data_IF_657034709224
#
_entry.id   IF_657034709224
#
_cell.length_a   1.000
_cell.length_b   1.000
_cell.length_c   1.000
_cell.angle_alpha   90.00
_cell.angle_beta   90.00
_cell.angle_gamma   90.00
#
_symmetry.space_group_name_H-M   'P 1'
#
loop_
_entity.id
_entity.type
_entity.pdbx_description
1 polymer ?
#
# COMPACT_ATOMS: atom_id res chain seq x y z
N UNK A 1 0.42 34.66 -40.46
CA UNK A 1 -0.19 33.90 -41.48
C UNK A 1 -0.04 32.81 -41.90
N UNK A 2 -1.04 31.82 -41.42
CA UNK A 2 -0.75 30.56 -42.15
C UNK A 2 -0.95 30.08 -43.34
N UNK A 3 0.18 28.94 -43.81
CA UNK A 3 -0.09 28.25 -44.87
C UNK A 3 -1.07 26.84 -44.91
N UNK A 4 -1.93 26.65 -45.74
CA UNK A 4 -2.93 25.76 -45.70
C UNK A 4 -2.07 24.84 -46.75
N UNK A 5 -2.46 23.24 -46.40
CA UNK A 5 -2.50 22.43 -47.83
C UNK A 5 -3.35 21.11 -47.44
N UNK A 6 -4.97 20.96 -47.36
CA UNK A 6 -5.35 20.81 -48.40
C UNK A 6 -6.03 19.46 -48.26
N UNK A 7 -7.29 19.10 -48.36
CA UNK A 7 -7.76 17.34 -48.74
C UNK A 7 -7.69 17.05 -50.10
N UNK A 8 -7.51 15.45 -49.68
CA UNK A 8 -8.02 14.81 -51.04
C UNK A 8 -8.81 13.86 -50.55
N UNK A 9 -10.08 13.80 -51.42
CA UNK A 9 -11.34 12.16 -51.28
C UNK A 9 -11.13 12.03 -52.14
N UNK A 10 -11.19 10.85 -52.40
CA UNK A 10 -11.60 9.40 -53.59
C UNK A 10 -11.97 8.54 -52.80
N UNK A 11 -13.32 8.02 -52.26
CA UNK A 11 -14.49 7.62 -53.24
C UNK A 11 -14.12 5.74 -53.03
N UNK A 12 -15.06 5.42 -52.53
CA UNK A 12 -15.23 4.05 -52.73
C UNK A 12 -14.92 2.45 -53.08
N UNK A 13 -15.09 1.46 -51.79
CA UNK A 13 -15.03 0.36 -51.72
C UNK A 13 -16.82 0.24 -51.17
N UNK A 14 -17.45 -0.63 -52.02
CA UNK A 14 -18.14 -0.74 -50.96
C UNK A 14 -18.32 -2.71 -50.27
N UNK A 15 -18.61 -2.71 -49.32
CA UNK A 15 -18.68 -3.99 -48.50
C UNK A 15 -20.09 -4.43 -48.26
N UNK A 16 -20.64 -5.10 -48.76
CA UNK A 16 -21.87 -5.72 -48.38
C UNK A 16 -22.34 -6.18 -46.78
N UNK A 17 -23.16 -5.96 -46.36
CA UNK A 17 -24.56 -6.41 -44.90
C UNK A 17 -23.39 -8.12 -44.97
N UNK A 18 -22.69 -7.88 -43.77
CA UNK A 18 -22.92 -8.98 -42.89
C UNK A 18 -23.57 -8.74 -41.89
N UNK A 19 -24.68 -9.17 -41.50
CA UNK A 19 -25.20 -9.59 -40.25
C UNK A 19 -24.98 -10.67 -39.04
N UNK A 20 -24.14 -10.12 -38.02
CA UNK A 20 -23.78 -11.02 -36.90
C UNK A 20 -24.45 -10.84 -35.51
N UNK A 21 -25.67 -11.95 -35.06
CA UNK A 21 -26.13 -12.20 -34.29
C UNK A 21 -25.89 -11.96 -32.65
N UNK A 22 -26.90 -11.41 -32.47
CA UNK A 22 -26.46 -10.89 -30.83
C UNK A 22 -26.30 -12.28 -30.11
N UNK A 23 -25.94 -12.82 -29.44
CA UNK A 23 -25.20 -13.61 -28.60
C UNK A 23 -25.50 -13.12 -27.32
N UNK A 24 -26.20 -12.92 -26.56
CA UNK A 24 -26.25 -12.43 -24.96
C UNK A 24 -25.10 -13.30 -24.60
N UNK A 25 -23.95 -12.01 -23.81
CA UNK A 25 -23.91 -12.45 -22.63
C UNK A 25 -24.90 -12.55 -21.82
N UNK A 26 -24.24 -13.98 -21.04
CA UNK A 26 -25.07 -13.93 -19.35
C UNK A 26 -25.11 -12.43 -18.38
N UNK A 27 -25.72 -12.60 -18.05
CA UNK A 27 -26.18 -11.32 -16.83
C UNK A 27 -25.00 -11.92 -15.73
N UNK A 28 -24.27 -10.98 -15.01
CA UNK A 28 -23.18 -10.73 -14.11
C UNK A 28 -24.65 -10.82 -12.84
N UNK A 29 -24.19 -12.32 -12.31
CA UNK A 29 -24.80 -12.87 -11.18
C UNK A 29 -23.78 -11.81 -9.72
N UNK A 30 -24.76 -10.37 -9.57
CA UNK A 30 -23.89 -9.61 -8.42
C UNK A 30 -23.96 -10.81 -6.79
N UNK A 31 -22.91 -11.35 -6.52
CA UNK A 31 -22.37 -12.24 -5.52
C UNK A 31 -22.12 -10.90 -4.41
N UNK A 32 -22.93 -10.91 -3.36
CA UNK A 32 -21.99 -9.54 -2.24
C UNK A 32 -20.60 -9.75 -2.13
N UNK A 33 -20.07 -8.41 -2.49
CA UNK A 33 -18.73 -8.53 -1.91
C UNK A 33 -18.74 -7.99 -0.54
N UNK A 34 -18.66 -9.45 0.08
CA UNK A 34 -18.32 -9.00 1.67
C UNK A 34 -16.76 -8.86 1.41
N UNK A 35 -16.35 -7.65 2.27
CA UNK A 35 -14.71 -7.66 2.81
C UNK A 35 -14.73 -8.30 3.73
N UNK A 36 -14.26 -9.04 3.77
CA UNK A 36 -13.38 -10.01 4.89
C UNK A 36 -11.79 -9.36 5.16
N UNK A 37 -12.19 -8.62 6.32
CA UNK A 37 -10.63 -7.98 6.77
C UNK A 37 -10.05 -9.26 7.63
N UNK A 38 -9.51 -10.00 7.15
CA UNK A 38 -9.09 -11.54 8.09
C UNK A 38 -7.95 -10.88 9.29
N UNK A 39 -7.72 -11.25 10.29
CA UNK A 39 -7.42 -11.08 11.54
C UNK A 39 -6.24 -11.79 11.53
N UNK A 40 -4.81 -11.98 11.18
CA UNK A 40 -3.72 -12.40 11.76
C UNK A 40 -3.69 -13.37 12.97
N UNK A 41 -4.34 -14.18 12.75
CA UNK A 41 -3.98 -15.39 14.31
C UNK A 41 -2.73 -15.61 14.14
N UNK A 42 -1.55 -15.60 14.72
CA UNK A 42 -0.18 -16.25 15.56
C UNK A 42 -0.69 -18.18 15.44
N UNK A 43 0.05 -18.38 14.14
CA UNK A 43 -0.19 -19.86 14.07
C UNK A 43 1.75 -20.43 14.48
N UNK A 44 1.96 -20.48 15.86
CA UNK A 44 3.29 -20.95 16.53
C UNK A 44 2.62 -22.57 16.52
N UNK A 45 3.32 -23.46 15.74
CA UNK A 45 3.78 -24.41 15.67
C UNK A 45 4.76 -24.73 15.74
N UNK A 46 4.74 -25.73 17.32
CA UNK A 46 6.10 -26.57 17.54
C UNK A 46 5.77 -28.25 17.96
N UNK A 47 6.89 -28.83 17.35
CA UNK A 47 6.22 -30.64 16.84
C UNK A 47 5.91 -30.90 18.37
N UNK A 48 4.99 -31.90 17.94
CA UNK A 48 5.00 -32.77 18.81
C UNK A 48 5.16 -34.47 18.55
N UNK A 49 6.12 -34.91 19.43
CA UNK A 49 6.39 -36.38 19.37
C UNK A 49 5.75 -37.05 19.93
N UNK A 50 5.20 -38.04 19.30
CA UNK A 50 4.48 -39.31 19.79
C UNK A 50 5.05 -39.67 20.71
N UNK A 51 3.92 -40.76 21.33
CA UNK A 51 3.95 -41.97 22.01
C UNK A 51 2.63 -42.37 22.75
N UNK A 52 2.29 -43.39 22.38
CA UNK A 52 1.06 -44.42 22.95
C UNK A 52 0.12 -44.15 24.02
N UNK A 53 -1.54 -44.38 24.16
CA UNK A 53 -2.07 -45.61 24.58
C UNK A 53 -2.52 -45.38 25.67
N UNK A 54 -3.85 -45.65 25.78
CA UNK A 54 -4.67 -45.97 27.44
C UNK A 54 -5.41 -45.52 28.22
N UNK A 55 -6.97 -45.39 28.22
CA UNK A 55 -7.80 -45.97 29.19
C UNK A 55 -7.84 -45.50 30.90
N UNK A 56 -9.49 -45.06 30.83
CA UNK A 56 -9.52 -45.30 32.30
C UNK A 56 -9.85 -43.78 33.39
N UNK A 57 -11.56 -43.69 33.25
CA UNK A 57 -12.49 -43.51 34.32
C UNK A 57 -12.06 -42.73 35.30
N UNK A 58 -13.28 -41.75 35.56
CA UNK A 58 -14.08 -41.40 36.69
C UNK A 58 -13.53 -40.75 37.90
N UNK A 59 -15.04 -39.66 38.18
CA UNK A 59 -15.05 -39.54 39.67
C UNK A 59 -14.70 -37.79 39.71
N UNK A 60 -15.74 -37.09 39.48
CA UNK A 60 -16.88 -37.29 40.40
C UNK A 60 -17.13 -36.00 41.67
N UNK A 61 -17.41 -34.62 42.15
CA UNK A 61 -17.73 -34.41 42.97
C UNK A 61 -18.50 -33.24 42.95
N UNK A 62 -19.63 -33.26 43.55
CA UNK A 62 -20.81 -32.40 43.45
C UNK A 62 -21.20 -31.34 44.45
N UNK A 63 -21.98 -30.71 44.07
CA UNK A 63 -22.59 -29.63 45.32
C UNK A 63 -22.13 -28.63 45.97
N UNK A 64 -22.43 -27.63 46.21
CA UNK A 64 -24.47 -26.73 46.28
C UNK A 64 -24.56 -25.26 46.38
N UNK A 65 -25.43 -24.81 46.30
CA UNK A 65 -26.13 -23.74 45.62
C UNK A 65 -25.93 -23.18 47.41
N UNK A 66 -26.16 -21.34 47.53
CA UNK A 66 -27.20 -20.79 48.22
C UNK A 66 -27.72 -19.28 47.71
N UNK A 67 -28.72 -18.99 47.75
CA UNK A 67 -28.97 -17.60 47.11
C UNK A 67 -29.86 -17.08 48.40
N UNK A 68 -29.50 -15.68 49.02
CA UNK A 68 -31.10 -14.90 48.77
C UNK A 68 -30.60 -13.50 49.50
N UNK A 69 -30.83 -12.07 48.74
CA UNK A 69 -31.17 -11.10 49.06
C UNK A 69 -30.38 -9.97 50.14
N UNK A 70 -30.03 -8.78 50.12
CA UNK A 70 -30.05 -7.53 49.04
C UNK A 70 -29.89 -6.30 49.93
N UNK A 71 -29.60 -5.05 48.88
CA UNK A 71 -29.63 -4.00 49.04
C UNK A 71 -28.61 -2.90 47.77
N UNK A 72 -29.43 -2.55 47.36
CA UNK A 72 -28.83 -1.63 46.18
C UNK A 72 -27.30 -0.39 46.59
N UNK A 73 -26.97 -0.40 45.32
CA UNK A 73 -26.56 0.89 44.72
C UNK A 73 -25.78 0.98 43.91
N UNK A 74 -26.19 1.60 42.65
CA UNK A 74 -25.16 1.99 41.45
C UNK A 74 -24.84 0.69 40.70
N UNK A 75 -25.03 0.12 39.75
CA UNK A 75 -24.36 -0.48 38.37
C UNK A 75 -23.51 0.46 37.73
N UNK A 76 -22.39 0.71 37.92
CA UNK A 76 -21.91 1.17 36.60
C UNK A 76 -22.01 -0.15 35.58
N UNK A 77 -22.32 0.52 34.22
CA UNK A 77 -22.14 -0.61 33.26
C UNK A 77 -21.36 -0.76 32.27
N UNK A 78 -20.66 -1.85 32.53
CA UNK A 78 -19.53 -1.86 31.55
C UNK A 78 -20.61 -1.57 30.40
N UNK A 79 -20.21 -0.81 29.86
CA UNK A 79 -20.12 -0.22 27.92
C UNK A 79 -19.26 -1.35 27.24
N UNK A 80 -20.12 -2.96 27.02
CA UNK A 80 -19.32 -3.13 25.82
C UNK A 80 -19.69 -2.09 24.79
N UNK A 81 -18.46 -1.78 24.01
CA UNK A 81 -18.25 -0.86 22.90
C UNK A 81 -18.18 -2.37 22.09
N UNK A 82 -19.10 -3.25 21.54
CA UNK A 82 -18.73 -3.99 20.19
C UNK A 82 -19.25 -2.47 19.12
N UNK A 83 -18.35 -2.74 18.04
CA UNK A 83 -18.33 -2.07 17.02
C UNK A 83 -19.62 -2.52 16.05
N UNK A 84 -20.91 -1.83 16.93
CA UNK A 84 -22.09 -2.27 15.90
C UNK A 84 -22.55 -1.46 15.12
N UNK A 85 -21.76 -0.75 14.32
CA UNK A 85 -22.31 0.23 13.62
C UNK A 85 -21.88 -0.22 12.28
N UNK A 86 -21.03 -0.86 11.94
CA UNK A 86 -20.65 -0.99 10.20
C UNK A 86 -21.94 -2.15 9.96
N UNK A 87 -23.16 -2.76 10.29
CA UNK A 87 -23.61 -3.22 9.63
C UNK A 87 -24.83 -2.58 9.02
N UNK A 88 -25.19 -1.66 8.89
CA UNK A 88 -26.26 -0.42 8.32
C UNK A 88 -25.61 0.94 7.24
N UNK A 89 -24.46 0.12 6.84
CA UNK A 89 -23.90 0.61 5.85
C UNK A 89 -24.53 0.18 4.24
N UNK A 90 -25.50 0.78 3.65
CA UNK A 90 -25.77 0.56 2.69
C UNK A 90 -24.07 -0.10 1.40
N UNK A 91 -24.64 -0.99 0.85
CA UNK A 91 -23.66 -1.60 0.05
C UNK A 91 -23.10 -0.48 -0.78
N UNK A 92 -22.25 0.15 -0.76
CA UNK A 92 -21.75 1.49 -1.55
C UNK A 92 -21.82 1.06 -3.09
N UNK A 93 -22.50 0.97 -4.10
CA UNK A 93 -22.34 0.72 -5.13
C UNK A 93 -21.56 1.83 -5.84
N UNK A 94 -20.54 1.23 -6.70
CA UNK A 94 -19.48 1.68 -6.82
C UNK A 94 -19.95 2.94 -8.36
N UNK A 95 -19.71 4.10 -8.35
CA UNK A 95 -19.94 4.68 -9.65
C UNK A 95 -19.36 4.25 -11.25
N UNK A 96 -19.74 4.54 -11.61
CA UNK A 96 -19.12 4.25 -13.39
C UNK A 96 -17.83 4.20 -13.71
N UNK A 97 -16.86 5.10 -12.80
CA UNK A 97 -15.67 4.87 -12.85
C UNK A 97 -14.53 4.23 -12.01
N UNK A 98 -15.64 3.55 -10.79
CA UNK A 98 -15.04 2.08 -9.84
C UNK A 98 -15.10 3.03 -8.74
N UNK A 99 -15.18 4.29 -8.41
CA UNK A 99 -15.14 5.58 -7.40
C UNK A 99 -15.86 4.78 -6.35
N UNK A 100 -15.67 5.30 -5.04
CA UNK A 100 -16.63 5.11 -3.95
C UNK A 100 -17.08 6.06 -3.71
N UNK A 101 -18.27 5.93 -3.10
CA UNK A 101 -19.19 7.77 -3.04
C UNK A 101 -18.11 8.54 -2.68
N UNK A 102 -18.15 9.68 -2.08
CA UNK A 102 -17.04 10.11 -1.58
C UNK A 102 -17.95 10.14 0.08
N UNK A 103 -17.20 9.92 0.94
CA UNK A 103 -17.29 9.48 2.33
C UNK A 103 -17.46 10.87 2.84
N UNK A 104 -16.90 11.76 2.47
CA UNK A 104 -16.93 12.89 3.25
C UNK A 104 -17.66 14.34 2.93
N UNK A 105 -18.78 15.03 3.14
CA UNK A 105 -19.56 15.80 2.84
C UNK A 105 -19.24 16.84 3.56
N UNK A 106 -19.04 18.52 3.94
CA UNK A 106 -19.33 19.15 4.21
C UNK A 106 -21.44 19.60 4.76
N UNK A 107 -21.58 19.62 6.18
CA UNK A 107 -23.28 19.50 6.63
C UNK A 107 -23.58 20.68 5.22
N UNK A 108 -24.72 20.17 4.76
CA UNK A 108 -25.52 20.87 3.75
C UNK A 108 -24.78 21.04 2.52
N UNK A 109 -23.70 19.85 2.27
CA UNK A 109 -23.35 19.73 0.45
C UNK A 109 -24.13 19.10 0.23
N UNK A 110 -24.93 19.15 -1.27
CA UNK A 110 -25.46 18.05 -1.92
C UNK A 110 -24.80 17.83 -2.84
N UNK A 111 -24.33 16.10 -2.51
CA UNK A 111 -23.76 14.98 -3.70
C UNK A 111 -24.71 15.28 -4.87
N UNK A 112 -26.29 15.20 -5.19
CA UNK A 112 -26.15 15.47 -6.40
C UNK A 112 -25.84 16.83 -7.26
N UNK A 113 -25.20 17.61 -6.36
CA UNK A 113 -23.98 19.05 -7.47
C UNK A 113 -22.88 18.47 -8.15
N UNK A 114 -22.46 17.38 -7.61
CA UNK A 114 -21.37 16.80 -8.32
C UNK A 114 -21.42 16.54 -9.71
N UNK A 115 -20.78 16.40 -10.74
CA UNK A 115 -21.23 15.76 -12.24
C UNK A 115 -21.22 14.69 -12.25
N UNK A 116 -22.04 14.37 -12.71
CA UNK A 116 -21.94 12.94 -13.38
C UNK A 116 -21.09 12.46 -13.95
N UNK A 117 -20.67 11.61 -13.36
CA UNK A 117 -19.20 10.03 -13.71
C UNK A 117 -20.54 9.42 -14.27
N UNK A 118 -19.35 9.77 -15.99
CA UNK A 118 -19.40 8.90 -17.43
C UNK A 118 -18.89 7.99 -17.75
N UNK A 119 -18.34 7.25 -17.98
CA UNK A 119 -17.32 6.39 -18.48
C UNK A 119 -17.62 5.81 -20.15
N UNK A 120 -16.87 5.88 -21.11
CA UNK A 120 -16.88 5.49 -22.50
C UNK A 120 -15.92 4.44 -22.69
N UNK A 121 -16.39 3.18 -23.16
CA UNK A 121 -15.83 2.12 -23.62
C UNK A 121 -14.24 2.63 -24.08
N UNK A 122 -13.02 2.11 -24.15
CA UNK A 122 -12.25 2.36 -24.44
C UNK A 122 -11.96 1.02 -25.41
N UNK A 123 -11.05 1.34 -26.86
CA UNK A 123 -9.92 0.30 -27.27
C UNK A 123 -8.72 0.31 -27.58
N UNK A 124 -8.45 0.46 -26.17
CA UNK A 124 -6.72 0.84 -26.60
C UNK A 124 -5.93 -0.87 -26.59
N UNK A 125 -4.85 -1.20 -26.97
CA UNK A 125 -4.20 -2.25 -27.33
C UNK A 125 -3.03 -2.44 -25.65
N UNK A 126 -3.55 -3.71 -25.33
CA UNK A 126 -2.87 -4.16 -24.41
C UNK A 126 -1.17 -3.75 -24.72
N UNK A 127 -0.08 -3.63 -23.48
CA UNK A 127 0.98 -3.76 -23.50
C UNK A 127 1.37 -5.20 -23.55
N UNK A 128 2.14 -5.65 -24.90
CA UNK A 128 2.43 -6.99 -24.92
C UNK A 128 4.26 -7.08 -24.45
N UNK A 129 4.60 -7.54 -23.80
CA UNK A 129 6.09 -8.37 -23.22
C UNK A 129 6.34 -9.54 -23.76
N UNK A 130 7.39 -10.17 -24.40
CA UNK A 130 8.04 -11.31 -25.16
C UNK A 130 8.49 -12.06 -24.82
N UNK A 131 8.57 -13.12 -24.44
CA UNK A 131 9.80 -13.78 -23.78
C UNK A 131 10.09 -14.87 -24.61
N UNK A 132 11.37 -15.65 -24.80
CA UNK A 132 11.62 -17.03 -25.42
C UNK A 132 11.91 -18.05 -24.72
N UNK A 133 10.73 -18.59 -24.77
CA UNK A 133 10.47 -20.50 -23.86
C UNK A 133 11.33 -20.97 -24.14
N UNK A 134 12.49 -20.91 -24.82
CA UNK A 134 13.31 -21.87 -24.61
C UNK A 134 14.26 -21.71 -23.67
N UNK A 135 14.44 -20.38 -23.39
CA UNK A 135 15.44 -19.45 -22.04
C UNK A 135 14.93 -20.16 -20.54
N UNK A 136 13.65 -20.57 -20.26
CA UNK A 136 12.81 -21.07 -19.24
C UNK A 136 12.60 -20.57 -17.80
N UNK A 137 13.14 -19.20 -18.15
CA UNK A 137 12.93 -17.64 -17.09
C UNK A 137 12.84 -16.58 -18.01
N UNK A 138 12.25 -15.50 -17.67
CA UNK A 138 11.98 -14.28 -17.50
C UNK A 138 12.31 -13.72 -16.52
N UNK A 139 12.83 -12.49 -16.42
CA UNK A 139 12.72 -11.42 -15.41
C UNK A 139 12.19 -10.28 -15.47
N UNK A 140 11.51 -9.23 -14.97
CA UNK A 140 11.02 -8.39 -14.60
C UNK A 140 11.19 -7.09 -13.47
N UNK A 141 11.40 -5.94 -13.46
CA UNK A 141 11.54 -5.25 -12.63
C UNK A 141 10.48 -4.29 -12.71
N UNK A 142 9.18 -4.09 -11.51
CA UNK A 142 8.54 -3.68 -11.17
C UNK A 142 8.34 -2.20 -10.17
N UNK A 143 7.96 -1.15 -11.09
CA UNK A 143 7.69 -0.12 -10.40
C UNK A 143 6.32 0.56 -9.94
N UNK A 144 6.40 0.78 -8.53
CA UNK A 144 5.20 1.61 -8.35
C UNK A 144 5.14 2.78 -9.00
N UNK A 145 5.21 3.63 -9.51
CA UNK A 145 5.86 5.06 -10.09
C UNK A 145 4.04 5.59 -9.75
N UNK A 146 3.04 5.44 -9.13
CA UNK A 146 2.03 5.85 -9.39
C UNK A 146 1.92 7.10 -8.45
N UNK A 147 0.80 8.15 -8.54
CA UNK A 147 0.51 8.79 -7.76
C UNK A 147 -0.75 8.68 -6.12
N UNK A 148 -0.71 7.87 -5.96
CA UNK A 148 -2.63 7.22 -5.34
C UNK A 148 -2.80 5.87 -4.57
N UNK A 149 -2.44 5.50 -5.28
CA UNK A 149 -3.13 3.82 -5.47
C UNK A 149 -1.63 2.77 -5.17
N UNK A 150 -1.32 1.93 -4.05
CA UNK A 150 -0.71 0.31 -3.99
C UNK A 150 -1.15 -0.27 -4.97
N UNK A 151 -0.72 -1.08 -5.38
CA UNK A 151 -1.13 -2.03 -6.85
C UNK A 151 -1.10 -3.70 -6.36
N UNK A 152 -2.28 -4.28 -6.30
CA UNK A 152 -1.36 -5.57 -6.88
C UNK A 152 -1.50 -6.28 -8.08
N UNK A 153 -0.38 -7.11 -7.86
CA UNK A 153 0.26 -7.52 -9.07
C UNK A 153 0.40 -9.22 -9.00
N UNK A 154 0.00 -9.42 -10.51
CA UNK A 154 -0.33 -11.19 -10.34
C UNK A 154 -0.07 -11.35 -11.99
N UNK A 155 0.25 -12.94 -12.37
CA UNK A 155 0.69 -13.06 -13.67
C UNK A 155 -0.15 -14.70 -13.32
N UNK A 156 -0.87 -14.61 -14.52
CA UNK A 156 -1.92 -16.04 -14.41
C UNK A 156 -1.02 -17.26 -14.88
N UNK A 157 -1.57 -17.75 -13.94
CA UNK A 157 -1.06 -19.27 -14.45
C UNK A 157 0.64 -19.65 -13.51
N UNK A 158 1.43 -18.51 -12.88
CA UNK A 158 2.46 -18.42 -12.90
C UNK A 158 2.75 -17.66 -11.38
N UNK A 159 3.75 -18.58 -10.76
CA UNK A 159 4.44 -18.14 -9.28
C UNK A 159 5.84 -16.96 -9.93
N UNK A 160 5.51 -15.44 -9.28
CA UNK A 160 6.60 -14.93 -9.03
C UNK A 160 7.98 -14.85 -8.37
N UNK A 161 9.10 -15.26 -8.67
CA UNK A 161 10.14 -15.34 -7.92
C UNK A 161 10.60 -13.80 -7.31
N UNK A 162 9.78 -12.87 -5.97
CA UNK A 162 10.79 -11.84 -5.46
C UNK A 162 11.86 -11.93 -5.23
N UNK A 163 13.52 -11.25 -6.25
CA UNK A 163 14.20 -11.53 -5.47
C UNK A 163 14.99 -10.44 -5.30
N UNK A 164 14.74 -9.19 -5.25
CA UNK A 164 15.10 -7.84 -5.24
C UNK A 164 13.96 -6.88 -4.66
N UNK A 165 13.79 -5.92 -3.31
CA UNK A 165 13.62 -5.53 -2.92
C UNK A 165 13.80 -3.92 -2.52
N UNK A 166 13.65 -2.98 -3.56
CA UNK A 166 14.23 -1.56 -3.58
C UNK A 166 15.32 -1.42 -4.23
N UNK A 167 16.33 -2.17 -4.72
CA UNK A 167 17.40 -1.91 -5.15
C UNK A 167 18.47 -3.36 -4.67
N UNK A 168 18.18 -3.65 -3.27
CA UNK A 168 18.49 -5.10 -2.77
C UNK A 168 18.17 -6.24 -3.07
N UNK A 169 19.28 -7.01 -3.16
CA UNK A 169 19.04 -8.79 -3.48
C UNK A 169 18.40 -9.22 -1.99
N UNK A 170 18.15 -10.12 -1.93
CA UNK A 170 17.02 -10.84 -0.78
C UNK A 170 16.73 -12.13 -1.07
N UNK A 171 16.70 -13.02 0.18
CA UNK A 171 16.46 -14.35 0.00
C UNK A 171 14.72 -14.64 -1.14
N UNK A 172 14.72 -15.20 -1.92
CA UNK A 172 14.09 -15.13 -3.18
C UNK A 172 12.61 -15.80 -2.10
N UNK A 173 11.52 -15.06 -2.34
CA UNK A 173 9.75 -15.47 -2.42
C UNK A 173 9.46 -16.10 -3.42
N UNK A 174 8.89 -16.95 -3.40
CA UNK A 174 7.65 -17.58 -4.49
C UNK A 174 6.50 -17.38 -3.43
N UNK A 175 5.76 -16.06 -4.61
CA UNK A 175 4.39 -15.80 -4.45
C UNK A 175 3.93 -15.38 -5.90
N UNK A 176 2.63 -16.03 -5.86
CA UNK A 176 1.74 -15.48 -6.67
C UNK A 176 0.78 -13.96 -6.93
N UNK A 177 0.81 -13.68 -5.99
CA UNK A 177 0.28 -12.40 -5.88
C UNK A 177 0.92 -11.44 -4.87
N UNK A 178 1.90 -9.84 -4.99
CA UNK A 178 2.94 -9.11 -4.37
C UNK A 178 1.70 -8.04 -4.57
N UNK A 179 1.74 -7.39 -3.06
CA UNK A 179 1.78 -6.04 -3.06
C UNK A 179 2.68 -5.09 -3.33
N UNK A 180 2.62 -3.68 -3.95
CA UNK A 180 3.94 -2.97 -4.47
C UNK A 180 3.04 -1.65 -4.13
N UNK A 181 3.76 -0.62 -3.12
CA UNK A 181 3.15 0.46 -2.40
C UNK A 181 4.18 1.57 -3.81
N UNK A 182 3.59 3.04 -3.48
CA UNK A 182 4.17 3.74 -4.23
C UNK A 182 5.47 4.08 -3.80
N UNK A 183 6.11 4.35 -4.77
CA UNK A 183 7.33 4.28 -4.62
C UNK A 183 8.28 3.14 -4.59
N UNK A 184 7.77 1.62 -3.99
CA UNK A 184 8.14 0.59 -4.00
C UNK A 184 8.96 0.23 -5.41
N UNK A 185 9.64 -0.58 -5.42
CA UNK A 185 10.08 -1.53 -6.62
C UNK A 185 10.88 -3.03 -6.09
N UNK A 186 10.28 -3.62 -6.92
CA UNK A 186 10.83 -5.19 -6.77
C UNK A 186 11.54 -5.99 -7.72
N UNK A 187 12.41 -6.66 -7.82
CA UNK A 187 12.49 -7.52 -9.25
C UNK A 187 12.08 -8.94 -9.13
N UNK A 188 11.55 -9.46 -9.62
CA UNK A 188 11.18 -10.83 -10.37
C UNK A 188 11.60 -11.37 -11.23
N UNK A 189 11.72 -12.57 -10.88
CA UNK A 189 11.74 -13.80 -12.49
C UNK A 189 10.63 -15.20 -12.06
N UNK A 190 10.52 -15.13 -13.40
CA UNK A 190 9.13 -16.08 -14.09
C UNK A 190 9.31 -17.12 -14.23
N UNK A 191 9.21 -18.16 -14.01
CA UNK A 191 9.52 -19.40 -14.62
C UNK A 191 8.88 -19.50 -16.15
N UNK A 192 9.16 -20.30 -16.83
CA UNK A 192 8.32 -20.53 -18.07
C UNK A 192 7.88 -21.65 -18.25
N UNK A 193 7.17 -22.25 -17.48
CA UNK A 193 6.66 -23.78 -17.29
C UNK A 193 5.57 -24.14 -17.81
N UNK A 194 4.69 -23.04 -18.33
CA UNK A 194 3.50 -23.47 -18.66
C UNK A 194 3.82 -23.19 -20.42
N UNK A 195 2.51 -23.78 -20.69
CA UNK A 195 2.38 -23.89 -21.96
C UNK A 195 2.66 -22.80 -23.03
N UNK A 196 3.71 -22.62 -23.92
CA UNK A 196 3.82 -21.43 -24.85
C UNK A 196 2.25 -20.87 -25.05
N UNK A 197 2.17 -19.45 -24.71
CA UNK A 197 0.94 -18.87 -24.27
C UNK A 197 0.99 -17.23 -24.62
N UNK A 198 -0.35 -16.71 -24.26
CA UNK A 198 -0.14 -15.47 -24.17
C UNK A 198 -1.27 -15.44 -22.73
N UNK A 199 -0.28 -15.14 -22.20
CA UNK A 199 -0.60 -15.04 -19.98
C UNK A 199 -0.93 -13.46 -19.79
N UNK A 200 -2.38 -13.03 -19.00
CA UNK A 200 -2.25 -11.93 -18.74
C UNK A 200 -1.92 -11.46 -17.39
N UNK A 201 -0.81 -10.18 -17.49
CA UNK A 201 -0.12 -10.11 -16.64
C UNK A 201 -1.04 -8.38 -15.92
N UNK A 202 -1.49 -8.82 -14.40
CA UNK A 202 -2.36 -8.12 -13.96
C UNK A 202 -2.25 -7.26 -12.96
N UNK A 203 -2.80 -5.93 -12.79
CA UNK A 203 -2.43 -4.45 -11.91
C UNK A 203 -3.85 -4.40 -11.86
N UNK A 204 -3.81 -4.16 -10.19
CA UNK A 204 -4.92 -3.46 -9.90
C UNK A 204 -4.87 -2.42 -8.21
N UNK A 205 -5.50 -1.67 -8.34
CA UNK A 205 -5.66 -0.83 -7.02
C UNK A 205 -6.33 -1.39 -5.55
N UNK A 206 -5.27 -1.91 -4.87
CA UNK A 206 -5.32 -2.51 -3.50
C UNK A 206 -5.13 -1.42 -2.47
N UNK A 207 -6.66 -1.72 -2.03
CA UNK A 207 -6.46 -0.68 -0.48
C UNK A 207 -5.42 -0.81 0.69
N UNK A 208 -5.00 0.24 0.76
CA UNK A 208 -4.19 0.89 1.81
C UNK A 208 -5.31 1.48 2.68
N UNK A 209 -6.06 0.69 3.49
CA UNK A 209 -7.36 1.81 4.22
C UNK A 209 -8.18 1.80 3.42
N UNK A 210 -8.30 3.02 3.00
CA UNK A 210 -9.50 3.38 2.54
C UNK A 210 -9.39 3.28 0.48
N UNK A 211 -10.39 2.76 -0.05
CA UNK A 211 -10.29 2.56 -1.55
C UNK A 211 -10.94 3.13 -2.26
N UNK A 212 -10.48 4.46 -2.56
CA UNK A 212 -10.96 5.35 -3.33
C UNK A 212 -11.90 5.43 -5.22
N UNK A 213 -11.24 3.96 -5.52
CA UNK A 213 -11.60 3.41 -6.68
C UNK A 213 -10.79 2.36 -7.37
N UNK A 214 -11.54 1.53 -7.29
CA UNK A 214 -11.23 0.01 -8.03
C UNK A 214 -10.77 0.12 -9.52
N UNK A 215 -9.46 -0.21 -9.62
CA UNK A 215 -8.89 0.38 -11.06
C UNK A 215 -8.32 -1.08 -11.29
N UNK A 216 -8.30 -1.69 -12.70
CA UNK A 216 -7.64 -2.50 -12.71
C UNK A 216 -7.00 -2.08 -14.28
N UNK A 217 -5.60 -2.94 -14.19
CA UNK A 217 -4.90 -3.23 -15.62
C UNK A 217 -4.50 -3.89 -15.99
N UNK A 218 -4.30 -4.56 -17.11
CA UNK A 218 -3.67 -5.61 -17.58
C UNK A 218 -2.70 -5.12 -18.93
N UNK A 219 -1.66 -6.40 -18.73
CA UNK A 219 -0.69 -6.31 -20.21
C UNK A 219 -0.94 -7.93 -20.31
N UNK A 220 -0.53 -8.06 -21.80
CA UNK A 220 0.38 -9.54 -22.26
C UNK A 220 1.70 -9.87 -21.71
N UNK A 221 2.05 -11.11 -21.23
CA UNK A 221 3.39 -11.99 -21.44
C UNK A 221 3.26 -12.70 -22.34
N UNK A 222 3.65 -12.77 -23.65
CA UNK A 222 3.78 -13.81 -24.65
C UNK A 222 4.70 -13.91 -24.63
N UNK A 223 5.00 -15.65 -24.80
CA UNK A 223 6.16 -16.59 -24.72
C UNK A 223 6.08 -17.82 -25.18
N UNK A 224 6.89 -17.74 -26.65
CA UNK A 224 6.84 -18.87 -27.88
C UNK A 224 8.47 -19.73 -27.93
N UNK A 225 8.54 -20.97 -28.06
CA UNK A 225 8.88 -21.44 -28.82
C UNK A 225 9.68 -20.70 -30.26
N UNK A 226 11.09 -20.13 -30.30
CA UNK A 226 11.08 -19.08 -31.68
C UNK A 226 11.31 -20.15 -32.56
N UNK A 227 11.37 -21.51 -33.06
CA UNK A 227 10.94 -22.57 -33.94
C UNK A 227 9.87 -22.35 -34.38
N UNK A 228 8.90 -21.94 -33.70
CA UNK A 228 7.46 -22.05 -34.72
C UNK A 228 6.82 -20.98 -34.48
N UNK A 229 6.66 -20.25 -35.76
CA UNK A 229 5.66 -19.14 -35.91
C UNK A 229 4.23 -19.32 -36.08
N UNK A 230 3.24 -19.62 -34.95
CA UNK A 230 2.08 -19.92 -35.00
C UNK A 230 1.53 -18.71 -34.52
N UNK A 231 0.28 -18.27 -35.18
CA UNK A 231 -0.19 -17.05 -34.50
C UNK A 231 -1.31 -18.02 -33.10
N UNK A 232 -0.42 -16.86 -31.70
CA UNK A 232 -1.29 -17.33 -30.44
C UNK A 232 -2.38 -16.73 -30.18
N UNK A 233 -3.46 -17.20 -29.75
CA UNK A 233 -4.63 -17.07 -29.00
C UNK A 233 -4.12 -16.79 -27.67
N UNK A 234 -5.07 -15.69 -27.06
CA UNK A 234 -4.82 -15.69 -25.61
C UNK A 234 -5.40 -17.30 -24.95
N UNK A 235 -4.00 -17.73 -24.22
CA UNK A 235 -4.92 -18.44 -22.82
C UNK A 235 -6.13 -18.35 -22.07
N UNK A 236 -7.07 -17.36 -22.86
CA UNK A 236 -7.97 -16.75 -21.95
C UNK A 236 -9.03 -17.69 -20.63
N UNK A 237 -8.98 -19.24 -20.81
CA UNK A 237 -10.54 -19.61 -20.45
C UNK A 237 -9.50 -20.61 -19.86
N UNK A 238 -7.98 -21.42 -19.77
CA UNK A 238 -7.88 -22.19 -18.90
C UNK A 238 -7.08 -21.87 -17.45
N UNK A 239 -6.51 -20.75 -17.35
CA UNK A 239 -5.56 -20.45 -16.23
C UNK A 239 -6.90 -19.69 -15.53
N UNK A 240 -7.05 -20.14 -14.66
CA UNK A 240 -7.74 -19.03 -12.94
C UNK A 240 -6.72 -17.76 -13.02
N UNK A 241 -7.20 -16.58 -12.58
CA UNK A 241 -6.84 -15.86 -12.09
C UNK A 241 -5.90 -15.35 -10.69
N UNK A 242 -4.84 -15.07 -10.10
CA UNK A 242 -4.78 -15.28 -8.82
C UNK A 242 -5.35 -14.24 -7.89
N UNK A 243 -6.08 -12.99 -8.80
CA UNK A 243 -6.15 -11.99 -7.97
C UNK A 243 -8.07 -11.55 -8.52
N UNK A 244 -8.64 -10.78 -7.44
CA UNK A 244 -9.90 -10.28 -8.36
C UNK A 244 -9.78 -8.43 -8.80
N UNK A 245 -10.42 -8.20 -9.10
CA UNK A 245 -10.50 -6.69 -9.79
C UNK A 245 -9.87 -5.66 -8.71
N UNK A 246 -10.56 -6.12 -7.87
CA UNK A 246 -10.36 -5.40 -6.27
C UNK A 246 -9.10 -5.15 -6.04
N UNK A 247 -7.78 -6.21 -6.53
CA UNK A 247 -6.73 -6.55 -6.10
C UNK A 247 -6.54 -7.68 -5.12
N UNK A 248 -7.06 -8.25 -4.45
CA UNK A 248 -7.82 -8.78 -3.40
C UNK A 248 -7.33 -10.41 -3.59
N UNK A 249 -6.27 -11.19 -3.40
CA UNK A 249 -5.84 -12.46 -3.63
C UNK A 249 -6.83 -13.75 -3.41
N UNK A 250 -6.63 -14.38 -4.48
CA UNK A 250 -7.73 -15.47 -4.40
C UNK A 250 -7.73 -16.56 -3.45
N UNK A 251 -8.48 -17.62 -2.97
CA UNK A 251 -8.23 -18.53 -1.68
C UNK A 251 -7.18 -19.12 -2.20
N UNK A 252 -6.47 -19.77 -0.97
CA UNK A 252 -4.88 -20.28 -1.18
C UNK A 252 -3.93 -20.02 -2.21
N UNK A 253 -4.10 -18.33 -2.99
CA UNK A 253 -3.00 -17.82 -3.08
C UNK A 253 -1.94 -17.61 -2.07
N UNK A 254 -0.43 -17.70 -2.77
CA UNK A 254 0.54 -16.86 -1.63
C UNK A 254 0.63 -15.70 -2.18
N UNK A 255 0.56 -14.63 -0.59
CA UNK A 255 0.79 -13.24 -0.85
C UNK A 255 2.83 -12.75 -0.49
N UNK A 256 3.03 -12.11 -1.07
CA UNK A 256 4.58 -11.43 -0.81
C UNK A 256 4.27 -11.01 0.79
N UNK A 257 5.20 -11.84 1.90
CA UNK A 257 5.66 -11.21 2.70
C UNK A 257 6.84 -10.10 3.05
N UNK A 258 6.40 -9.20 2.96
CA UNK A 258 7.23 -7.88 2.75
C UNK A 258 8.70 -7.82 4.09
N UNK A 259 7.44 -7.85 5.75
CA UNK A 259 8.43 -7.75 6.57
C UNK A 259 10.03 -9.04 6.50
N UNK A 260 9.70 -10.27 5.93
CA UNK A 260 10.94 -11.31 5.84
C UNK A 260 11.81 -10.69 4.98
N UNK A 261 11.69 -9.67 3.94
CA UNK A 261 12.78 -9.26 2.84
C UNK A 261 14.12 -8.39 3.19
N UNK A 262 14.73 -8.96 4.52
CA UNK A 262 16.06 -8.93 4.37
C UNK A 262 17.07 -8.67 3.35
N UNK A 263 18.00 -8.21 3.62
CA UNK A 263 18.66 -8.43 2.08
C UNK A 263 19.90 -9.74 2.31
N UNK A 264 20.20 -10.46 1.44
CA UNK A 264 20.28 -11.24 0.65
C UNK A 264 22.03 -12.26 1.59
N UNK A 265 22.69 -10.89 1.46
CA UNK A 265 24.18 -10.84 2.01
C UNK A 265 23.47 -11.06 3.29
N UNK A 266 23.18 -10.45 4.46
CA UNK A 266 22.66 -10.79 5.49
C UNK A 266 22.10 -9.11 6.08
N UNK A 267 21.98 -8.53 7.02
CA UNK A 267 21.97 -6.79 7.36
C UNK A 267 21.64 -6.99 9.09
N UNK A 268 22.27 -6.89 10.23
CA UNK A 268 21.75 -5.96 11.13
C UNK A 268 21.96 -4.73 11.73
N UNK A 269 20.67 -4.79 12.18
CA UNK A 269 20.66 -3.00 12.34
C UNK A 269 21.44 -2.85 13.43
N UNK A 270 22.13 -1.87 13.86
CA UNK A 270 23.02 -1.48 15.21
C UNK A 270 22.42 -1.77 16.09
N UNK A 271 22.76 -2.39 17.11
CA UNK A 271 21.95 -3.13 18.70
C UNK A 271 22.12 -2.08 19.26
N UNK A 272 21.09 -2.20 20.66
CA UNK A 272 21.76 -1.14 21.44
C UNK A 272 20.02 0.11 21.26
N UNK A 273 20.30 0.65 21.78
CA UNK A 273 19.68 2.30 22.32
C UNK A 273 19.91 3.42 20.78
N UNK A 274 19.27 3.76 20.25
CA UNK A 274 19.29 4.86 19.34
C UNK A 274 19.81 6.38 20.14
N UNK A 275 20.79 7.05 19.20
CA UNK A 275 21.51 7.89 19.97
C UNK A 275 19.91 9.25 19.83
N UNK A 276 19.26 8.83 18.99
CA UNK A 276 17.58 10.03 19.07
C UNK A 276 17.00 8.88 18.47
N UNK A 277 16.09 9.19 19.43
CA UNK A 277 14.64 8.52 18.75
C UNK A 277 13.73 10.09 18.50
N UNK A 278 12.82 9.67 16.96
CA UNK A 278 11.84 10.78 17.03
C UNK A 278 10.62 10.08 16.96
N UNK A 279 9.34 10.20 17.58
CA UNK A 279 8.07 9.93 17.09
C UNK A 279 7.46 10.93 16.60
N UNK A 280 6.49 10.29 15.32
CA UNK A 280 5.94 11.56 14.34
C UNK A 280 4.32 10.97 14.66
N UNK A 281 3.82 11.90 14.64
CA UNK A 281 2.22 11.69 14.47
C UNK A 281 1.69 12.09 13.43
N UNK A 282 1.34 11.17 12.11
CA UNK A 282 0.94 11.54 11.45
C UNK A 282 -0.97 12.05 11.21
N UNK A 283 -1.14 12.90 10.85
CA UNK A 283 -2.68 13.48 11.18
C UNK A 283 -3.08 13.87 10.00
N UNK A 284 -4.02 14.04 9.48
CA UNK A 284 -4.70 14.87 8.51
C UNK A 284 -5.73 16.06 9.39
N UNK A 285 -5.49 16.89 9.71
CA UNK A 285 -6.29 18.50 10.66
C UNK A 285 -7.36 18.85 9.71
N UNK A 286 -7.44 18.49 8.13
CA UNK A 286 -8.37 19.64 7.82
C UNK A 286 -8.44 18.73 6.57
N UNK A 287 -8.91 19.09 5.64
CA UNK A 287 -9.81 18.63 4.47
C UNK A 287 -8.60 18.51 3.13
N UNK A 288 -7.63 19.00 3.68
CA UNK A 288 -6.42 19.30 2.66
C UNK A 288 -5.18 19.53 3.50
N UNK A 289 -4.83 19.16 4.73
CA UNK A 289 -4.11 19.41 5.93
C UNK A 289 -3.50 18.05 5.93
N UNK A 290 -2.41 17.49 6.36
CA UNK A 290 -1.69 16.11 6.75
C UNK A 290 -0.15 16.87 7.29
N UNK A 291 -0.08 16.69 8.45
CA UNK A 291 0.96 17.39 9.22
C UNK A 291 1.62 16.25 10.21
N UNK A 292 3.03 16.30 10.83
CA UNK A 292 3.71 15.54 11.14
C UNK A 292 3.98 16.13 12.71
N UNK A 293 3.17 15.90 13.84
CA UNK A 293 3.17 16.19 15.21
C UNK A 293 2.61 17.74 15.29
N UNK A 294 1.48 17.87 14.51
CA UNK A 294 0.93 19.15 14.17
C UNK A 294 1.49 19.74 13.63
N UNK A 295 2.94 19.69 13.07
CA UNK A 295 3.64 20.74 12.17
C UNK A 295 3.34 20.64 11.20
N UNK A 296 2.91 21.75 9.91
CA UNK A 296 2.83 21.35 8.69
C UNK A 296 4.10 22.23 8.11
N UNK A 297 4.51 21.14 7.61
CA UNK A 297 5.47 21.34 6.54
C UNK A 297 5.02 22.71 4.92
N UNK A 298 5.97 23.37 5.24
CA UNK A 298 5.61 24.45 3.83
C UNK A 298 6.82 24.36 3.57
N UNK A 299 7.10 24.47 2.17
CA UNK A 299 8.59 24.29 1.03
C UNK A 299 9.01 25.98 1.36
N UNK A 300 10.75 26.00 2.07
CA UNK A 300 11.15 27.41 1.94
C UNK A 300 11.41 27.63 0.64
N UNK A 301 11.05 29.23 0.59
CA UNK A 301 11.51 30.55 -0.15
C UNK A 301 12.95 29.87 -0.88
N UNK A 302 13.93 29.89 -0.04
CA UNK A 302 15.09 29.61 -0.55
C UNK A 302 15.50 27.95 0.33
N UNK A 303 15.62 27.21 -0.76
CA UNK A 303 16.52 25.64 -0.04
C UNK A 303 16.97 25.65 0.69
N UNK A 304 16.46 24.20 1.76
CA UNK A 304 17.58 24.27 2.90
C UNK A 304 18.93 24.16 2.78
N UNK A 305 19.42 23.54 1.83
CA UNK A 305 21.14 22.88 1.44
C UNK A 305 21.53 23.85 1.59
N UNK A 306 21.09 25.59 1.05
CA UNK A 306 21.76 26.82 1.35
C UNK A 306 22.30 27.13 2.67
N UNK A 307 22.26 26.51 3.96
CA UNK A 307 22.10 26.51 5.26
C UNK A 307 21.39 27.85 5.90
N UNK A 308 22.26 28.05 6.89
CA UNK A 308 21.32 29.29 7.79
C UNK A 308 20.69 30.34 7.44
N UNK A 309 20.76 30.78 5.94
CA UNK A 309 20.01 31.44 4.94
C UNK A 309 18.60 31.43 4.49
N UNK A 310 18.24 29.90 4.55
CA UNK A 310 17.04 29.38 4.35
C UNK A 310 16.14 29.91 5.47
N UNK A 311 14.65 30.51 4.60
CA UNK A 311 13.86 30.52 5.72
C UNK A 311 12.99 29.21 6.05
N UNK A 312 13.57 28.28 5.36
CA UNK A 312 13.24 26.91 6.11
C UNK A 312 14.32 26.02 7.15
N UNK A 313 15.00 26.85 7.21
CA UNK A 313 16.28 26.45 8.27
C UNK A 313 15.97 26.15 9.68
N UNK A 314 15.41 26.73 10.63
CA UNK A 314 14.83 27.04 11.77
C UNK A 314 13.25 26.32 12.06
N UNK A 315 12.55 25.70 10.61
CA UNK A 315 10.90 25.50 10.77
C UNK A 315 11.21 24.22 12.09
N UNK A 316 10.05 24.16 12.36
CA UNK A 316 9.76 23.14 13.30
C UNK A 316 9.73 21.42 12.30
N UNK A 317 9.50 21.51 10.71
CA UNK A 317 9.45 20.42 10.05
C UNK A 317 11.06 19.95 9.73
N UNK A 318 12.14 21.35 10.35
CA UNK A 318 13.53 20.98 10.13
C UNK A 318 14.38 20.36 11.30
N UNK A 319 14.37 18.68 10.73
CA UNK A 319 15.11 17.91 11.99
C UNK A 319 16.86 18.18 12.28
N UNK A 320 17.81 18.63 13.50
CA UNK A 320 18.73 18.17 13.17
C UNK A 320 19.04 17.20 13.93
N UNK A 321 20.24 15.91 13.19
CA UNK A 321 20.61 14.69 13.85
C UNK A 321 22.11 14.76 13.96
N UNK A 322 22.77 14.41 14.72
CA UNK A 322 24.44 14.49 14.78
C UNK A 322 24.61 13.37 13.51
N UNK A 323 25.67 13.39 12.79
CA UNK A 323 26.06 12.68 12.03
C UNK A 323 26.87 11.56 13.28
N UNK A 324 26.56 10.06 11.80
CA UNK A 324 27.20 8.87 12.47
C UNK A 324 26.59 8.33 13.58
N UNK A 325 25.07 8.72 13.82
CA UNK A 325 24.57 8.47 15.29
C UNK A 325 23.34 7.54 14.50
N UNK A 326 22.68 6.56 15.21
CA UNK A 326 21.84 5.65 15.39
C UNK A 326 20.67 6.71 15.31
N UNK A 327 19.42 6.61 14.65
CA UNK A 327 18.13 7.13 14.74
C UNK A 327 17.20 6.24 14.30
N UNK A 328 16.24 6.57 15.41
CA UNK A 328 14.82 5.46 15.41
C UNK A 328 13.80 6.54 15.48
N UNK A 329 12.65 6.55 14.20
CA UNK A 329 11.65 6.72 13.49
C UNK A 329 10.48 6.03 13.71
N UNK A 330 9.79 6.20 15.12
CA UNK A 330 8.35 5.39 15.56
C UNK A 330 7.53 6.55 15.18
N UNK A 331 6.81 6.22 14.13
CA UNK A 331 5.44 6.48 13.69
C UNK A 331 3.93 6.10 13.64
N UNK A 332 2.88 6.86 14.08
CA UNK A 332 1.41 6.17 13.61
C UNK A 332 0.78 7.34 12.91
N UNK A 333 -0.35 6.68 12.70
CA UNK A 333 -1.56 7.57 12.34
C UNK A 333 -2.08 7.96 13.66
N UNK A 334 -2.41 9.42 13.60
CA UNK A 334 -3.12 10.02 14.79
C UNK A 334 -4.27 9.58 15.50
N UNK A 335 -4.84 9.10 16.39
CA UNK A 335 -6.23 8.61 16.26
C UNK A 335 -7.43 9.73 16.12
N UNK A 336 -6.74 10.76 16.34
CA UNK A 336 -7.73 11.88 15.77
C UNK A 336 -7.01 12.53 14.74
N UNK A 337 -6.57 11.82 13.50
CA UNK A 337 -6.78 12.23 12.17
C UNK A 337 -7.73 11.74 11.60
N UNK A 338 -8.23 12.72 11.19
CA UNK A 338 -9.57 12.90 9.56
C UNK A 338 -8.85 11.30 8.88
N UNK A 339 -7.87 10.83 8.19
CA UNK A 339 -7.05 10.32 7.32
C UNK A 339 -6.88 9.45 8.62
N UNK A 340 -7.49 8.06 8.39
CA UNK A 340 -6.85 6.61 8.69
C UNK A 340 -6.62 5.79 8.15
N UNK A 341 -6.19 6.35 6.49
CA UNK A 341 -5.62 5.78 5.61
C UNK A 341 -3.95 5.16 6.35
N UNK A 342 -3.70 4.13 5.47
CA UNK A 342 -2.06 4.07 5.84
C UNK A 342 -1.52 4.76 4.54
N UNK A 343 -0.11 5.12 4.77
CA UNK A 343 0.95 5.88 3.97
C UNK A 343 2.06 5.19 3.65
N UNK A 344 2.79 5.02 2.41
CA UNK A 344 3.85 4.98 1.84
C UNK A 344 4.97 5.89 2.68
N UNK A 345 5.94 5.44 3.48
CA UNK A 345 6.91 6.46 3.99
C UNK A 345 8.28 6.54 3.21
N UNK A 346 8.53 7.13 2.55
CA UNK A 346 9.73 6.97 1.78
C UNK A 346 11.02 8.38 2.75
N UNK A 347 12.21 7.87 2.52
CA UNK A 347 13.12 8.39 2.92
C UNK A 347 14.16 8.54 2.24
N UNK A 348 14.77 9.90 1.71
CA UNK A 348 15.77 10.28 0.63
C UNK A 348 17.39 9.95 1.39
N UNK A 349 18.24 9.66 0.60
CA UNK A 349 19.40 9.53 0.94
C UNK A 349 20.01 8.32 1.97
N UNK A 350 19.18 7.72 2.38
CA UNK A 350 19.67 6.80 3.40
C UNK A 350 18.20 5.43 3.02
N UNK A 351 19.05 4.35 2.75
CA UNK A 351 18.19 3.11 2.94
C UNK A 351 18.11 3.22 4.74
N UNK A 352 16.53 2.49 5.33
CA UNK A 352 16.95 2.47 6.48
C UNK A 352 16.43 1.19 7.32
N UNK A 353 16.57 0.09 8.09
CA UNK A 353 16.00 -1.17 8.72
C UNK A 353 14.53 -0.58 8.94
N UNK A 354 13.61 -1.23 8.42
CA UNK A 354 12.06 -1.52 8.75
C UNK A 354 12.12 -2.62 10.03
N UNK A 355 11.93 -1.96 11.25
CA UNK A 355 11.59 -3.44 12.53
C UNK A 355 10.77 -3.61 12.65
N UNK A 356 9.30 -3.40 12.47
CA UNK A 356 8.02 -3.76 12.49
C UNK A 356 6.65 -2.53 12.26
N UNK A 357 6.24 -3.22 12.37
CA UNK A 357 4.35 -3.03 12.55
C UNK A 357 3.39 -3.44 12.78
N UNK A 358 2.58 -2.48 13.48
CA UNK A 358 1.21 -2.92 13.89
C UNK A 358 -0.56 -2.48 13.78
N UNK A 359 -0.87 -2.52 14.45
CA UNK A 359 -1.87 -1.87 14.68
C UNK A 359 -1.94 -0.88 15.80
N UNK A 360 -3.10 0.34 16.20
CA UNK A 360 -3.17 0.96 17.26
C UNK A 360 -1.98 1.72 17.32
N UNK A 361 -1.02 2.06 18.52
CA UNK A 361 -0.64 2.95 19.23
C UNK A 361 0.68 1.92 19.65
N UNK A 362 2.16 2.57 19.10
CA UNK A 362 2.75 1.51 19.61
C UNK A 362 3.25 1.87 20.86
N UNK A 363 3.20 0.95 21.70
CA UNK A 363 3.06 0.95 23.34
C UNK A 363 4.64 1.37 23.95
N UNK A 364 5.42 1.67 23.33
CA UNK A 364 7.13 1.66 24.30
C UNK A 364 7.31 3.12 24.10
N UNK A 365 8.00 3.66 24.60
CA UNK A 365 8.59 5.14 24.76
C UNK A 365 10.18 5.07 23.34
N UNK A 366 10.57 3.68 23.55
CA UNK A 366 11.73 3.19 22.44
C UNK A 366 11.87 1.95 21.74
N UNK A 367 12.52 1.59 21.20
CA UNK A 367 12.95 0.40 20.25
C UNK A 367 13.37 -0.31 21.56
N UNK A 368 14.20 0.00 22.41
CA UNK A 368 15.20 -1.05 23.45
C UNK A 368 14.01 -1.53 24.27
N UNK A 369 12.91 -1.08 24.17
CA UNK A 369 12.14 -1.38 25.46
C UNK A 369 11.00 -1.93 24.80
N UNK A 370 11.08 -2.31 23.61
CA UNK A 370 9.84 -3.43 22.76
C UNK A 370 10.32 -5.15 22.72
N UNK A 371 9.97 -5.80 22.75
CA UNK A 371 9.85 -7.34 22.54
C UNK A 371 10.15 -8.00 21.21
N UNK A 372 11.53 -8.58 21.05
CA UNK A 372 11.61 -8.87 19.62
C UNK A 372 10.32 -9.50 19.19
N UNK A 373 9.37 -9.96 19.63
CA UNK A 373 8.01 -9.96 18.45
C UNK A 373 7.43 -9.17 17.65
N UNK A 374 7.78 -7.95 18.26
CA UNK A 374 7.02 -6.39 17.78
C UNK A 374 8.38 -5.91 16.82
N UNK A 375 9.37 -5.96 17.12
CA UNK A 375 10.88 -5.41 16.82
C UNK A 375 11.81 -6.33 16.67
N UNK A 376 12.00 -6.39 14.82
CA UNK A 376 13.17 -7.22 14.55
C UNK A 376 14.21 -6.48 13.72
N UNK A 377 15.24 -6.63 15.30
CA UNK A 377 16.38 -5.99 14.78
C UNK A 377 17.42 -7.47 13.96
N UNK A 378 17.14 -8.35 14.12
CA UNK A 378 17.89 -9.85 13.17
C UNK A 378 17.33 -10.01 11.86
N UNK A 379 18.06 -9.32 10.79
CA UNK A 379 17.56 -9.57 9.56
C UNK A 379 16.47 -8.72 9.64
N UNK A 380 16.05 -7.10 9.82
CA UNK A 380 15.08 -6.98 9.20
C UNK A 380 15.17 -6.34 7.71
N UNK A 381 14.26 -5.82 7.21
CA UNK A 381 14.19 -5.77 5.69
C UNK A 381 15.05 -3.91 5.80
N UNK A 382 15.44 -3.95 4.19
CA UNK A 382 16.52 -2.65 4.65
C UNK A 382 16.47 -1.76 3.23
N UNK A 383 15.57 -0.89 3.46
CA UNK A 383 15.21 -0.53 1.83
C UNK A 383 14.53 1.02 2.10
N UNK A 384 13.95 2.10 1.39
CA UNK A 384 14.10 3.35 1.28
C UNK A 384 12.89 3.82 1.41
N UNK A 385 11.71 2.17 1.20
CA UNK A 385 10.04 3.11 1.43
C UNK A 385 9.11 2.25 1.83
N UNK A 386 8.85 2.27 3.22
CA UNK A 386 7.97 1.44 3.58
C UNK A 386 6.37 1.93 4.10
N UNK A 387 5.64 0.85 4.30
CA UNK A 387 4.24 1.57 4.43
C UNK A 387 3.87 1.29 5.60
N UNK A 388 3.56 2.87 6.56
CA UNK A 388 2.45 2.88 7.90
C UNK A 388 1.32 2.46 7.62
N UNK A 389 0.90 1.23 8.60
CA UNK A 389 -0.37 0.93 8.66
C UNK A 389 -1.31 1.98 8.47
N UNK A 390 -2.91 1.64 8.37
CA UNK A 390 -3.93 2.35 8.31
C UNK A 390 -4.36 2.15 9.85
N UNK A 391 -4.65 3.53 10.46
CA UNK A 391 -4.76 3.33 12.03
C UNK A 391 -3.86 3.14 13.05
N UNK A 392 -1.80 2.30 12.13
CA UNK A 392 -1.37 2.24 13.19
C UNK A 392 -0.38 2.56 13.37
N UNK A 393 0.89 1.98 13.48
CA UNK A 393 2.32 2.36 13.94
C UNK A 393 2.70 1.27 13.01
N UNK A 394 4.85 1.91 12.49
CA UNK A 394 5.62 1.72 11.95
C UNK A 394 7.14 2.26 12.39
N UNK A 395 8.03 1.24 12.70
CA UNK A 395 9.34 1.87 13.37
C UNK A 395 10.80 1.47 12.20
N UNK A 396 11.36 2.52 11.64
CA UNK A 396 12.10 2.23 11.29
C UNK A 396 13.44 2.83 12.20
N UNK A 397 14.72 2.31 11.60
CA UNK A 397 15.78 2.76 12.17
C UNK A 397 16.99 3.20 10.92
N UNK A 398 17.69 3.83 11.27
CA UNK A 398 18.75 4.20 9.93
C UNK A 398 20.18 5.25 10.74
N UNK A 399 21.26 5.06 10.33
CA UNK A 399 22.35 5.69 10.38
C UNK A 399 22.56 7.08 10.09
N UNK A 400 22.80 8.11 10.17
CA UNK A 400 23.24 9.55 10.09
C UNK A 400 24.90 9.41 9.15
N UNK A 401 24.95 8.55 8.36
CA UNK A 401 26.59 8.30 7.93
C UNK A 401 26.16 9.15 5.95
N UNK A 402 25.39 10.00 5.83
CA UNK A 402 25.27 10.48 4.63
C UNK A 402 25.33 12.13 4.92
N UNK A 403 25.85 13.15 4.91
CA UNK A 403 25.99 14.58 4.86
C UNK A 403 25.04 15.42 4.07
N UNK A 404 23.87 15.55 4.45
CA UNK A 404 22.85 16.21 3.41
C UNK A 404 21.39 16.85 4.16
N UNK A 405 20.52 17.04 3.41
CA UNK A 405 19.34 17.30 3.50
C UNK A 405 18.34 17.06 3.23
N UNK A 406 17.69 15.72 3.84
CA UNK A 406 17.33 14.50 3.15
C UNK A 406 15.73 14.94 3.76
N UNK A 407 14.94 14.53 2.75
CA UNK A 407 13.45 14.73 2.88
C UNK A 407 12.89 12.72 3.48
N UNK A 408 12.12 13.53 4.58
CA UNK A 408 11.47 11.99 5.28
C UNK A 408 9.51 12.34 4.53
N UNK A 409 9.18 11.65 3.75
CA UNK A 409 7.53 11.90 2.92
C UNK A 409 6.95 11.03 2.95
N UNK A 410 5.16 10.93 3.03
CA UNK A 410 4.68 10.68 2.30
C UNK A 410 4.18 10.23 1.00
N UNK A 411 4.65 9.13 0.44
CA UNK A 411 5.09 8.46 -1.08
C UNK A 411 3.24 9.45 -1.85
N UNK A 412 2.57 9.49 -1.14
CA UNK A 412 1.16 9.45 -1.95
C UNK A 412 1.28 11.18 -2.49
N UNK A 413 1.36 11.10 -3.97
CA UNK A 413 1.34 12.60 -4.84
C UNK A 413 0.34 13.69 -4.00
N UNK A 414 -0.98 13.01 -4.01
CA UNK A 414 -1.41 14.42 -3.04
C UNK A 414 -1.18 14.45 -1.82
N UNK A 415 -0.94 13.84 -1.21
CA UNK A 415 -0.65 13.95 0.43
C UNK A 415 1.22 14.30 0.55
N UNK A 416 1.77 14.65 -0.99
CA UNK A 416 3.42 15.43 -1.13
C UNK A 416 2.43 16.87 -2.06
N UNK A 417 1.35 17.11 -2.90
CA UNK A 417 1.07 18.57 -4.07
C UNK A 417 0.66 19.55 -3.24
N UNK A 418 -0.94 19.26 -2.61
CA UNK A 418 -1.24 20.02 -1.91
C UNK A 418 -0.84 21.28 -1.43
N UNK A 419 0.81 20.93 -1.51
CA UNK A 419 1.47 22.03 -0.21
C UNK A 419 2.09 23.40 -1.29
N UNK A 420 1.68 22.95 -3.03
CA UNK A 420 2.29 24.05 -3.86
C UNK A 420 1.35 25.40 -4.48
N UNK A 421 0.25 24.98 -3.53
CA UNK A 421 -1.27 26.01 -3.40
C UNK A 421 -0.80 26.74 -2.46
N UNK A 422 0.34 27.45 -2.46
CA UNK A 422 0.56 29.02 -1.42
C UNK A 422 0.25 30.28 -2.46
N UNK A 423 -0.63 30.72 -1.50
CA UNK A 423 -0.93 32.03 -2.12
C UNK A 423 -0.21 33.18 -1.91
N UNK A 424 0.81 33.51 -3.16
CA UNK A 424 1.38 34.31 -3.44
C UNK A 424 0.75 35.63 -4.53
N UNK A 425 -0.50 34.61 -5.05
CA UNK A 425 -1.36 35.99 -5.72
C UNK A 425 -2.27 36.50 -5.10
N UNK A 426 -2.66 37.78 -5.18
CA UNK A 426 -3.48 38.12 -4.42
C UNK A 426 -4.97 37.75 -5.23
N UNK A 427 -5.61 37.28 -4.25
CA UNK A 427 -7.43 37.33 -4.35
C UNK A 427 -7.92 36.62 -2.79
N UNK A 428 -8.63 37.46 -1.61
CA UNK A 428 -9.12 36.82 -1.04
C UNK A 428 -10.38 36.58 -1.01
N UNK A 429 -11.51 35.56 -0.49
CA UNK A 429 -11.17 35.33 0.94
C UNK A 429 -11.47 33.31 1.51
N UNK A 430 -10.64 33.38 2.60
CA UNK A 430 -10.67 32.52 3.51
C UNK A 430 -11.35 31.08 3.44
N UNK A 431 -10.31 29.90 3.47
CA UNK A 431 -10.48 29.00 3.70
C UNK A 431 -8.92 27.89 3.15
N UNK A 432 -8.21 27.97 2.13
CA UNK A 432 -7.03 27.58 1.62
C UNK A 432 -5.82 27.96 2.09
N UNK A 433 -6.05 28.72 3.21
CA UNK A 433 -4.67 29.24 4.04
C UNK A 433 -3.91 28.18 4.55
N UNK A 434 -4.38 26.97 4.55
CA UNK A 434 -2.80 26.20 5.42
C UNK A 434 -3.16 24.63 4.52
N UNK A 435 -2.34 24.56 3.94
CA UNK A 435 -2.00 23.15 3.04
C UNK A 435 -0.33 23.10 3.82
N UNK A 436 -0.11 22.35 4.88
CA UNK A 436 1.10 22.46 4.94
C UNK A 436 1.27 21.09 4.99
N UNK A 437 2.61 19.88 5.75
CA UNK A 437 2.90 18.43 5.37
C UNK A 437 3.52 17.99 6.49
N UNK A 438 3.60 16.49 6.10
CA UNK A 438 4.55 15.25 7.05
C UNK A 438 6.30 15.35 6.59
N UNK A 439 6.44 16.77 6.82
CA UNK A 439 7.96 16.44 6.47
C UNK A 439 9.22 16.32 7.67
N UNK A 440 10.08 15.91 7.57
CA UNK A 440 11.39 16.02 8.75
C UNK A 440 12.43 16.26 7.45
N UNK A 441 13.47 17.25 7.66
CA UNK A 441 14.37 17.51 6.87
C UNK A 441 15.46 16.79 7.93
N UNK A 442 16.17 15.77 7.94
CA UNK A 442 16.80 14.75 8.71
C UNK A 442 18.06 15.61 7.74
N UNK A 443 18.60 16.70 8.55
CA UNK A 443 20.11 17.31 8.71
C UNK A 443 21.18 16.66 9.65
N UNK A 444 22.16 15.67 9.05
CA UNK A 444 23.22 15.12 9.82
C UNK A 444 24.49 16.43 9.75
N UNK A 445 25.03 16.99 11.20
CA UNK A 445 25.82 17.97 11.06
C UNK A 445 27.57 16.91 11.41
N UNK A 446 28.17 17.38 10.65
CA UNK A 446 29.35 17.55 10.97
C UNK A 446 30.03 18.68 12.19
N UNK A 447 30.55 18.64 13.62
CA UNK A 447 30.79 19.57 13.79
C UNK A 447 31.42 20.48 13.45
#
# INVERSE_FOLDING_TARGET
MPMAMESSTISGMNMASMSMDTASMPAMTTEAMSMSMRKRSDNTASPSTGTAMSDMSAISSTMTSMAIMGSSTASVGTEDRTMSTMADMPQMALGPRGCSPPMMFRPGFNASSLPLETCTNTTSDFFTFTADASRGWTALHLVNAGAVSRLSVSLDGHSMFVYEADGLYVTPQEVQVLHISIGQRYSVMIRLDQNPGDYSFRFAAYPYGDMQQVIEGQAILSYQNMTNNTNMTMMSDLVSPWMLVNGSATSGTVELDDQTLAPFTGNTAPSGAATVTRHFAINQTGIVTWVANREPFAEPARPIIYGSVSDGWNAATTLFTPANATVDIIMKVANDSMDTMGHPMHLHGHKFWFLGAGEGDFPFESVTDAPSSMINLQNPPYRDTIDLPPSGWAVIRYITDNPGAWLFHCHVQWHLVVSLISPTGRHSPELINRAAWLWCLLRTRNE
#
